data_IF_187381694217
#
_entry.id   IF_187381694217
#
_cell.length_a   1.000
_cell.length_b   1.000
_cell.length_c   1.000
_cell.angle_alpha   90.00
_cell.angle_beta   90.00
_cell.angle_gamma   90.00
#
_symmetry.space_group_name_H-M   'P 1'
#
loop_
_entity.id
_entity.type
_entity.pdbx_description
1 polymer ?
#
# COMPACT_ATOMS: atom_id res chain seq x y z
N UNK A 1 17.42 37.50 46.22
CA UNK A 1 17.59 37.28 44.57
C UNK A 1 17.29 35.61 44.64
N UNK A 2 15.93 35.10 43.84
CA UNK A 2 16.10 33.80 43.63
C UNK A 2 16.01 33.89 42.09
N UNK A 3 17.02 33.15 41.84
CA UNK A 3 16.76 32.64 40.09
C UNK A 3 15.99 31.55 39.43
N UNK A 4 14.74 32.15 39.21
CA UNK A 4 13.92 30.97 37.99
C UNK A 4 15.03 30.48 37.23
N UNK A 5 14.96 29.05 37.61
CA UNK A 5 15.27 28.18 36.49
C UNK A 5 13.86 27.76 35.68
N UNK A 6 14.07 28.10 34.27
CA UNK A 6 12.92 27.97 33.43
C UNK A 6 13.43 26.66 32.93
N UNK A 7 13.30 25.24 33.20
CA UNK A 7 13.09 24.20 32.71
C UNK A 7 12.76 24.06 31.27
N UNK A 8 13.17 24.41 30.53
CA UNK A 8 12.89 24.26 28.83
C UNK A 8 12.84 22.56 28.16
N UNK A 9 11.72 21.62 28.40
CA UNK A 9 11.66 20.74 28.12
C UNK A 9 11.89 20.58 26.33
N UNK A 10 12.90 20.31 25.49
CA UNK A 10 12.65 20.23 24.19
C UNK A 10 11.92 18.71 24.00
N UNK A 11 10.49 18.44 23.50
CA UNK A 11 9.74 17.76 23.26
C UNK A 11 10.72 17.16 21.84
N UNK A 12 11.19 15.94 21.59
CA UNK A 12 12.02 15.38 20.69
C UNK A 12 10.67 14.97 19.92
N UNK A 13 9.95 15.16 19.00
CA UNK A 13 9.05 14.46 17.81
C UNK A 13 10.13 13.21 17.57
N UNK A 14 9.97 12.56 17.25
CA UNK A 14 10.54 11.12 16.90
C UNK A 14 9.31 10.83 15.98
N UNK A 15 9.63 11.58 14.61
CA UNK A 15 8.78 11.13 13.70
C UNK A 15 9.06 9.63 13.09
N UNK A 16 8.73 8.80 13.79
CA UNK A 16 8.59 7.28 13.72
C UNK A 16 7.69 7.63 11.95
N UNK A 17 8.36 7.12 11.14
CA UNK A 17 8.26 6.59 9.78
C UNK A 17 7.43 5.65 9.86
N UNK A 18 6.22 5.20 10.65
CA UNK A 18 5.28 4.20 10.62
C UNK A 18 6.06 3.53 9.35
N UNK A 19 6.80 2.54 9.37
CA UNK A 19 6.38 1.42 8.58
C UNK A 19 4.56 1.06 7.96
N UNK A 20 4.46 0.65 7.01
CA UNK A 20 2.86 0.22 6.51
C UNK A 20 2.97 -1.45 6.90
N UNK A 21 2.08 -1.14 8.39
CA UNK A 21 2.15 -2.51 8.74
C UNK A 21 1.82 -3.54 7.92
N UNK A 22 0.36 -3.09 7.25
CA UNK A 22 -0.50 -3.80 6.62
C UNK A 22 0.44 -4.35 5.13
N UNK A 23 1.02 -3.69 4.90
CA UNK A 23 2.32 -3.87 3.29
C UNK A 23 3.20 -4.77 4.01
N UNK A 24 3.95 -4.49 5.12
CA UNK A 24 5.02 -5.59 6.37
C UNK A 24 4.44 -6.70 5.97
N UNK A 25 2.95 -6.66 6.06
CA UNK A 25 2.69 -8.34 6.82
C UNK A 25 2.66 -9.10 5.63
N UNK A 26 2.06 -7.85 4.16
CA UNK A 26 1.66 -8.43 3.25
C UNK A 26 3.43 -9.07 2.55
N UNK A 27 3.99 -8.01 2.60
CA UNK A 27 5.52 -8.82 2.57
C UNK A 27 6.10 -9.96 3.28
N UNK A 28 5.72 -10.22 3.98
CA UNK A 28 6.16 -11.63 4.50
C UNK A 28 5.74 -12.51 4.23
N UNK A 29 4.47 -12.43 3.60
CA UNK A 29 3.68 -14.14 2.41
C UNK A 29 4.73 -14.45 1.29
N UNK A 30 4.36 -15.52 1.34
CA UNK A 30 4.10 -16.61 0.24
C UNK A 30 3.70 -15.60 -0.89
N UNK A 31 4.45 -15.79 -2.26
CA UNK A 31 3.52 -15.18 -3.75
C UNK A 31 2.31 -15.22 -3.76
N UNK A 32 2.27 -16.72 -3.79
CA UNK A 32 1.27 -17.61 -3.59
C UNK A 32 -0.20 -16.77 -2.75
N UNK A 33 0.26 -16.31 -1.56
CA UNK A 33 -0.60 -16.13 -0.74
C UNK A 33 -0.91 -14.67 -1.24
N UNK A 34 0.01 -13.58 -0.67
CA UNK A 34 0.70 -12.22 -1.51
C UNK A 34 -0.82 -12.22 -2.75
N UNK A 35 -0.60 -12.75 -3.58
CA UNK A 35 -1.46 -13.00 -4.88
C UNK A 35 -3.24 -13.23 -4.17
N UNK A 36 -3.11 -14.22 -3.37
CA UNK A 36 -4.29 -14.99 -2.75
C UNK A 36 -5.54 -13.68 -2.07
N UNK A 37 -4.80 -13.36 -0.81
CA UNK A 37 -5.00 -12.25 0.01
C UNK A 37 -5.46 -10.46 -1.04
N UNK A 38 -4.70 -10.47 -2.05
CA UNK A 38 -5.17 -9.39 -3.08
C UNK A 38 -6.08 -9.86 -3.84
N UNK A 39 -6.42 -10.63 -4.11
CA UNK A 39 -7.64 -11.23 -5.34
C UNK A 39 -8.43 -11.54 -4.14
N UNK A 40 -8.65 -11.62 -2.67
CA UNK A 40 -9.29 -11.32 -1.81
C UNK A 40 -10.09 -10.09 -1.62
N UNK A 41 -9.41 -9.41 -1.57
CA UNK A 41 -9.79 -7.76 -1.40
C UNK A 41 -10.50 -7.27 -2.37
N UNK A 42 -10.42 -7.51 -3.84
CA UNK A 42 -10.73 -7.29 -5.15
C UNK A 42 -12.62 -8.32 -4.40
N UNK A 43 -12.57 -9.31 -4.37
CA UNK A 43 -14.07 -10.23 -4.24
C UNK A 43 -14.80 -9.90 -3.37
N UNK A 44 -14.09 -9.04 -1.96
CA UNK A 44 -14.77 -8.42 -0.71
C UNK A 44 -15.33 -7.15 -1.15
N UNK A 45 -14.72 -6.38 -1.91
CA UNK A 45 -15.62 -5.48 -2.56
C UNK A 45 -16.33 -5.15 -3.74
N UNK A 46 -16.90 -6.76 -4.13
CA UNK A 46 -17.90 -7.11 -4.81
C UNK A 46 -17.51 -6.74 -6.50
N UNK A 47 -15.90 -6.87 -6.82
CA UNK A 47 -15.28 -7.52 -7.94
C UNK A 47 -15.00 -8.88 -8.03
N UNK A 48 -14.69 -9.11 -9.63
CA UNK A 48 -14.38 -10.51 -9.91
C UNK A 48 -13.33 -10.99 -9.90
N UNK A 49 -12.48 -11.62 -9.09
CA UNK A 49 -10.83 -11.81 -9.43
C UNK A 49 -10.51 -13.03 -9.26
N UNK A 50 -10.60 -13.99 -9.71
CA UNK A 50 -9.34 -15.37 -9.73
C UNK A 50 -8.32 -14.76 -10.21
N UNK A 51 -6.98 -14.81 -9.07
CA UNK A 51 -6.50 -14.92 -9.36
C UNK A 51 -4.75 -15.60 -10.13
N UNK A 52 -4.42 -14.84 -10.88
CA UNK A 52 -2.98 -15.11 -11.71
C UNK A 52 -1.69 -14.45 -11.01
N UNK A 53 -1.31 -13.57 -10.80
CA UNK A 53 -0.64 -13.23 -10.59
C UNK A 53 -0.37 -11.52 -9.64
N UNK A 54 0.53 -11.64 -8.95
CA UNK A 54 0.47 -9.88 -8.24
C UNK A 54 1.79 -9.98 -7.70
N UNK A 55 1.98 -8.18 -8.09
CA UNK A 55 3.13 -7.24 -8.55
C UNK A 55 3.30 -6.28 -7.60
N UNK A 56 4.17 -6.45 -6.71
CA UNK A 56 4.30 -4.73 -6.24
C UNK A 56 5.39 -3.86 -6.59
N UNK A 57 4.58 -2.68 -6.79
CA UNK A 57 5.36 -1.59 -7.42
C UNK A 57 5.80 -0.88 -6.82
N UNK A 58 5.60 -0.74 -5.20
CA UNK A 58 6.39 0.48 -4.14
C UNK A 58 6.01 1.07 -3.37
N UNK A 59 6.46 2.23 -2.49
CA UNK A 59 5.87 2.80 -1.99
C UNK A 59 5.88 4.03 -2.39
N UNK A 60 4.76 5.06 -1.81
CA UNK A 60 5.22 6.67 -2.32
C UNK A 60 5.76 7.29 -1.48
N UNK A 61 5.59 8.70 -1.40
CA UNK A 61 6.25 9.15 -1.02
C UNK A 61 5.55 9.48 0.75
N UNK A 62 4.11 8.67 0.92
CA UNK A 62 3.22 8.85 2.16
C UNK A 62 3.41 7.76 3.24
N UNK A 63 4.56 6.45 2.33
CA UNK A 63 4.19 5.26 2.64
C UNK A 63 3.47 4.16 2.37
N UNK A 64 2.27 4.62 1.25
CA UNK A 64 1.29 4.21 0.75
C UNK A 64 1.88 2.68 -0.58
N UNK A 65 1.68 2.09 0.20
CA UNK A 65 2.18 0.98 -0.78
C UNK A 65 0.99 0.49 -1.81
N UNK A 66 1.56 0.04 -3.33
CA UNK A 66 1.37 -0.14 -4.25
C UNK A 66 1.48 -1.83 -5.03
N UNK A 67 0.59 -2.14 -4.78
CA UNK A 67 0.45 -3.41 -5.77
C UNK A 67 -0.72 -3.66 -6.39
N UNK A 68 -0.20 -4.56 -7.53
CA UNK A 68 -0.98 -4.77 -8.65
C UNK A 68 -1.49 -6.56 -8.69
N UNK A 69 -2.81 -7.06 -9.12
CA UNK A 69 -2.71 -8.16 -9.27
C UNK A 69 -3.88 -8.49 -10.83
N UNK A 70 -3.04 -9.56 -12.26
CA UNK A 70 -3.50 -10.17 -12.85
C UNK A 70 -4.94 -10.98 -12.94
N UNK A 71 -5.75 -10.64 -12.88
CA UNK A 71 -7.08 -11.71 -12.91
C UNK A 71 -7.23 -13.19 -14.44
N UNK A 72 -8.08 -13.72 -14.27
CA UNK A 72 -8.09 -14.46 -15.24
C UNK A 72 -9.23 -14.35 -16.34
N UNK A 73 -10.08 -13.50 -15.60
CA UNK A 73 -10.41 -12.45 -16.60
C UNK A 73 -10.45 -11.36 -17.49
N UNK A 74 -8.78 -11.41 -17.54
CA UNK A 74 -7.90 -10.52 -18.16
C UNK A 74 -8.10 -9.00 -17.50
N UNK A 75 -8.96 -8.29 -16.27
CA UNK A 75 -8.87 -7.80 -15.70
C UNK A 75 -7.71 -7.17 -14.92
N UNK A 76 -7.28 -6.40 -14.61
CA UNK A 76 -6.20 -6.43 -13.60
C UNK A 76 -6.23 -4.84 -12.83
N UNK A 77 -5.96 -4.88 -11.75
CA UNK A 77 -5.99 -3.98 -10.65
C UNK A 77 -4.93 -3.44 -10.17
N UNK A 78 -4.63 -2.19 -9.83
CA UNK A 78 -3.86 -1.46 -8.59
C UNK A 78 -4.42 -1.28 -7.37
N UNK A 79 -3.69 -1.99 -6.14
CA UNK A 79 -4.30 -1.49 -4.67
C UNK A 79 -3.40 -1.13 -4.21
N UNK A 80 -3.69 0.07 -3.88
CA UNK A 80 -3.11 1.47 -2.76
C UNK A 80 -3.74 0.29 -1.43
N UNK A 81 -2.33 0.25 -0.33
CA UNK A 81 -2.59 0.32 1.19
C UNK A 81 -2.24 1.48 1.66
N UNK A 82 -3.31 2.41 2.01
CA UNK A 82 -2.30 3.29 3.18
C UNK A 82 -1.50 3.01 4.24
N UNK A 83 -0.95 3.58 4.60
CA UNK A 83 -0.33 3.65 5.62
C UNK A 83 -1.09 4.33 7.20
N UNK A 84 -2.14 3.89 7.14
CA UNK A 84 -2.46 4.08 8.09
C UNK A 84 -2.97 2.74 9.32
N UNK A 85 -3.39 3.43 10.93
CA UNK A 85 -4.07 1.73 11.19
C UNK A 85 -4.84 1.24 11.09
N UNK A 86 -5.99 1.37 10.26
CA UNK A 86 -6.90 0.47 9.59
C UNK A 86 -6.19 -0.27 8.15
N UNK A 87 -5.58 -0.07 7.50
CA UNK A 87 -4.26 -0.21 7.02
C UNK A 87 -5.64 0.16 5.21
N UNK A 88 -6.39 1.35 5.31
CA UNK A 88 -7.34 0.97 4.49
C UNK A 88 -6.67 1.38 2.48
N UNK A 89 -7.50 0.15 1.73
CA UNK A 89 -7.00 0.14 0.98
C UNK A 89 -8.51 0.84 -0.50
N UNK A 90 -7.43 1.06 -0.89
CA UNK A 90 -8.38 1.91 -2.45
C UNK A 90 -7.70 0.90 -3.95
N UNK A 91 -9.00 0.32 -4.41
CA UNK A 91 -8.63 -0.42 -5.57
C UNK A 91 -9.56 0.42 -7.26
N UNK A 92 -8.24 0.00 -7.78
CA UNK A 92 -8.77 0.65 -9.19
C UNK A 92 -8.17 -0.06 -10.13
N UNK A 93 -9.27 -0.14 -11.34
CA UNK A 93 -8.80 -0.88 -12.29
C UNK A 93 -7.28 -0.35 -13.22
N UNK A 94 -6.77 -1.08 -13.43
CA UNK A 94 -5.43 -0.75 -14.61
C UNK A 94 -5.49 0.12 -15.75
N UNK A 95 -6.97 0.01 -16.44
CA UNK A 95 -7.24 0.53 -17.41
C UNK A 95 -7.63 2.18 -17.41
N UNK A 96 -7.95 2.03 -16.25
CA UNK A 96 -8.78 3.73 -15.81
C UNK A 96 -7.18 4.56 -15.62
N UNK A 97 -6.57 3.63 -14.84
CA UNK A 97 -5.04 4.34 -14.31
C UNK A 97 -4.19 4.33 -15.75
N UNK A 98 -4.21 3.53 -16.87
CA UNK A 98 -3.81 4.33 -18.60
C UNK A 98 -4.37 4.69 -18.91
N UNK A 99 -5.36 5.26 -18.72
CA UNK A 99 -5.82 6.48 -19.59
C UNK A 99 -5.58 7.63 -19.03
N UNK A 100 -5.29 7.59 -17.58
CA UNK A 100 -4.35 9.10 -16.84
C UNK A 100 -2.84 8.94 -17.14
N UNK A 101 -2.64 7.93 -17.95
CA UNK A 101 -0.62 7.85 -18.40
C UNK A 101 -0.42 7.30 -17.49
N UNK A 102 -0.65 6.80 -16.28
CA UNK A 102 0.15 5.62 -15.57
C UNK A 102 0.04 4.06 -15.80
N UNK A 103 0.84 3.41 -15.35
CA UNK A 103 1.25 2.34 -15.90
C UNK A 103 1.07 1.06 -14.45
N UNK A 104 0.31 0.72 -14.72
CA UNK A 104 0.23 -1.10 -13.82
C UNK A 104 1.22 -1.79 -14.24
N UNK A 105 2.11 -2.64 -13.21
CA UNK A 105 3.05 -3.80 -13.31
C UNK A 105 4.48 -3.07 -13.96
N UNK A 106 4.70 -1.96 -12.86
CA UNK A 106 6.11 -0.92 -13.15
C UNK A 106 5.97 -0.86 -12.28
N UNK A 107 7.49 -0.87 -11.74
CA UNK A 107 7.99 -0.55 -10.73
C UNK A 107 8.08 0.99 -10.60
N UNK A 108 7.94 1.57 -9.33
CA UNK A 108 8.00 3.02 -8.83
C UNK A 108 10.15 3.23 -9.15
N UNK A 109 10.52 4.41 -9.94
CA UNK A 109 11.70 4.58 -9.54
C UNK A 109 12.85 3.73 -10.78
N UNK A 110 12.14 3.10 -11.92
CA UNK A 110 12.50 2.53 -12.84
C UNK A 110 11.76 2.90 -14.06
#
# INVERSE_FOLDING_TARGET
MSKSIMMFFLLVFTACNYANIANDILLSRTSAQKTQILSGIINAAGGACAPIESFYQGVDRNDAAYWNILCANGQSYVIQIANDAEGTTTIIQCSAMKSLGAQCFKRFGY
#
